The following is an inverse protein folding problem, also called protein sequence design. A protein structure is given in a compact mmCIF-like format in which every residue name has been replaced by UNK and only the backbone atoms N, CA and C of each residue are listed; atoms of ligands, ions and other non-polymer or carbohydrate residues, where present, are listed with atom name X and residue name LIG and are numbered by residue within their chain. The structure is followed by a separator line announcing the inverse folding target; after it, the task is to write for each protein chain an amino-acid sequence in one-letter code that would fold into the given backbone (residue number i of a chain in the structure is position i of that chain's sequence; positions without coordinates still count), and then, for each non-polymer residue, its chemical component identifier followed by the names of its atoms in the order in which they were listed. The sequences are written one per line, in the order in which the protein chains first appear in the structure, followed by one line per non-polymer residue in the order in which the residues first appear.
data_IF_809299525582
#
_entry.id   IF_809299525582
#
_cell.length_a   1.000
_cell.length_b   1.000
_cell.length_c   1.000
_cell.angle_alpha   90.00
_cell.angle_beta   90.00
_cell.angle_gamma   90.00
#
_symmetry.space_group_name_H-M   'P 1'
#
loop_
_entity.id
_entity.type
_entity.pdbx_description
1 polymer ?
#
# COMPACT_ATOMS: atom_id res chain seq x y z
N UNK A 1 -4.55 37.61 1.08
CA UNK A 1 -4.47 36.98 -0.30
C UNK A 1 -5.71 36.43 -0.41
N UNK A 2 -6.70 36.64 -1.75
CA UNK A 2 -8.33 36.36 -1.37
C UNK A 2 -8.07 34.74 -2.04
N UNK A 3 -8.68 33.87 -0.90
CA UNK A 3 -8.28 32.54 -1.18
C UNK A 3 -9.69 32.00 -2.69
N UNK A 4 -8.72 31.26 -3.66
CA UNK A 4 -9.40 31.10 -4.76
C UNK A 4 -10.22 29.82 -4.71
N UNK A 5 -11.63 30.42 -5.09
CA UNK A 5 -12.54 29.16 -4.98
C UNK A 5 -12.38 27.82 -5.66
N UNK A 6 -13.11 27.00 -6.05
CA UNK A 6 -12.95 25.87 -6.42
C UNK A 6 -13.45 26.19 -8.35
N UNK A 7 -13.85 26.85 -8.62
CA UNK A 7 -14.38 26.80 -10.27
C UNK A 7 -13.18 28.04 -10.28
N UNK A 8 -12.29 28.71 -9.48
CA UNK A 8 -11.17 29.99 -9.51
C UNK A 8 -10.43 29.35 -10.08
N UNK A 9 -10.03 28.04 -9.24
CA UNK A 9 -9.10 27.30 -9.06
C UNK A 9 -8.75 26.05 -10.64
N UNK A 10 -9.70 25.89 -11.14
CA UNK A 10 -10.17 25.03 -12.48
C UNK A 10 -10.07 26.12 -13.56
N UNK A 11 -10.59 27.28 -13.53
CA UNK A 11 -10.47 27.75 -14.74
C UNK A 11 -9.03 28.40 -14.80
N UNK A 12 -8.14 28.79 -13.72
CA UNK A 12 -6.64 29.42 -14.09
C UNK A 12 -6.09 28.24 -14.67
N UNK A 13 -6.39 27.08 -14.26
CA UNK A 13 -5.45 25.94 -14.29
C UNK A 13 -5.93 25.91 -15.97
N UNK A 14 -7.18 26.35 -16.55
CA UNK A 14 -7.41 25.59 -17.86
C UNK A 14 -7.32 26.25 -18.84
N UNK A 15 -6.75 27.78 -18.21
CA UNK A 15 -6.02 28.95 -19.09
C UNK A 15 -4.37 29.20 -19.40
N UNK A 16 -3.91 28.82 -18.17
CA UNK A 16 -2.82 28.44 -18.08
C UNK A 16 -2.31 27.40 -19.19
N UNK A 17 -2.93 26.11 -19.35
CA UNK A 17 -2.88 25.61 -20.55
C UNK A 17 -3.58 25.62 -21.85
N UNK A 18 -3.82 26.87 -21.69
CA UNK A 18 -4.75 27.28 -22.99
C UNK A 18 -5.49 26.69 -23.81
N UNK A 19 -6.37 26.02 -22.46
CA UNK A 19 -7.56 24.89 -23.19
C UNK A 19 -8.60 26.15 -23.05
N UNK A 20 -9.65 25.50 -23.64
CA UNK A 20 -11.02 26.18 -23.86
C UNK A 20 -11.72 25.03 -23.06
N UNK A 21 -12.86 26.00 -22.56
CA UNK A 21 -14.29 24.93 -21.74
C UNK A 21 -14.79 23.57 -22.36
N UNK A 22 -14.29 23.78 -24.06
CA UNK A 22 -15.15 22.91 -24.70
C UNK A 22 -14.26 21.55 -24.56
N UNK A 23 -12.65 21.74 -24.80
CA UNK A 23 -11.53 20.95 -25.00
C UNK A 23 -11.62 20.25 -23.23
N UNK A 24 -11.80 20.88 -22.49
CA UNK A 24 -11.33 20.41 -21.32
C UNK A 24 -12.58 19.97 -20.62
N UNK A 25 -13.88 20.16 -21.28
CA UNK A 25 -15.29 19.41 -20.69
C UNK A 25 -14.88 18.19 -21.33
N UNK A 26 -14.08 18.48 -22.81
CA UNK A 26 -14.21 16.59 -23.58
C UNK A 26 -15.59 15.98 -23.88
N UNK A 27 -15.67 14.79 -23.61
CA UNK A 27 -16.99 13.13 -23.60
C UNK A 27 -17.56 13.68 -22.08
N UNK A 28 -16.80 13.96 -21.48
CA UNK A 28 -17.40 13.50 -20.29
C UNK A 28 -18.19 14.45 -19.00
N UNK A 29 -18.25 15.65 -19.67
CA UNK A 29 -18.93 16.70 -18.85
C UNK A 29 -19.70 17.78 -19.83
N UNK A 30 -20.42 18.72 -19.88
CA UNK A 30 -20.97 19.48 -21.10
C UNK A 30 -19.95 20.97 -21.07
N UNK A 31 -20.12 21.53 -22.02
CA UNK A 31 -19.28 22.72 -21.90
C UNK A 31 -19.70 23.64 -20.48
N UNK A 32 -21.26 23.70 -20.48
CA UNK A 32 -22.26 24.42 -19.90
C UNK A 32 -22.10 24.37 -18.11
N UNK A 33 -22.21 22.68 -18.17
CA UNK A 33 -21.63 22.44 -16.99
C UNK A 33 -20.32 22.78 -16.09
N UNK A 34 -19.35 22.60 -17.01
CA UNK A 34 -18.08 23.12 -16.47
C UNK A 34 -17.79 24.99 -16.43
N UNK A 35 -18.76 25.83 -17.77
CA UNK A 35 -18.88 26.98 -17.25
C UNK A 35 -19.86 27.55 -16.09
N UNK A 36 -21.06 26.40 -15.78
CA UNK A 36 -21.00 26.51 -14.09
C UNK A 36 -20.11 26.18 -12.60
N UNK A 37 -19.38 25.42 -12.93
CA UNK A 37 -18.50 24.80 -12.44
C UNK A 37 -17.31 25.89 -12.02
N UNK A 38 -16.95 26.71 -13.21
CA UNK A 38 -15.56 27.86 -13.40
C UNK A 38 -16.68 29.01 -12.77
N UNK A 39 -17.83 29.23 -12.98
CA UNK A 39 -18.35 30.01 -11.87
C UNK A 39 -18.99 30.00 -10.36
N UNK A 40 -18.48 28.69 -9.91
CA UNK A 40 -18.89 28.31 -8.35
C UNK A 40 -20.58 28.67 -8.44
N UNK A 41 -21.13 28.04 -9.51
CA UNK A 41 -22.87 28.38 -9.76
C UNK A 41 -23.05 26.85 -9.72
N UNK A 42 -22.73 25.73 -9.67
CA UNK A 42 -23.03 24.49 -9.44
C UNK A 42 -21.61 23.57 -9.27
N UNK A 43 -21.49 22.57 -7.80
CA UNK A 43 -20.67 21.89 -6.89
C UNK A 43 -20.42 20.37 -8.03
N UNK A 44 -19.48 19.93 -8.70
CA UNK A 44 -19.00 18.79 -9.68
C UNK A 44 -19.26 17.98 -9.00
N UNK A 45 -19.74 16.57 -9.20
CA UNK A 45 -19.65 15.41 -8.57
C UNK A 45 -18.62 14.96 -8.62
N UNK A 46 -18.39 13.93 -7.67
CA UNK A 46 -16.53 13.18 -7.25
C UNK A 46 -16.23 12.62 -8.19
N UNK A 47 -17.21 11.75 -9.73
CA UNK A 47 -16.20 11.40 -10.87
C UNK A 47 -16.09 12.55 -11.59
N UNK A 48 -16.73 13.62 -11.85
CA UNK A 48 -16.40 14.74 -12.71
C UNK A 48 -15.18 15.43 -12.02
N UNK A 49 -14.75 15.70 -10.69
CA UNK A 49 -13.93 16.01 -10.06
C UNK A 49 -12.48 15.17 -10.45
N UNK A 50 -12.46 14.05 -10.39
CA UNK A 50 -11.27 12.95 -11.31
C UNK A 50 -10.67 13.26 -12.07
N UNK A 51 -12.29 13.23 -13.15
CA UNK A 51 -12.28 13.58 -14.47
C UNK A 51 -11.01 15.09 -14.32
N UNK A 52 -11.22 16.32 -14.01
CA UNK A 52 -11.41 17.41 -14.00
C UNK A 52 -9.77 17.75 -13.92
N UNK A 53 -9.22 16.57 -12.36
CA UNK A 53 -8.04 16.89 -11.69
C UNK A 53 -6.87 16.12 -12.91
N UNK A 54 -7.70 14.85 -13.45
CA UNK A 54 -6.23 14.23 -14.30
C UNK A 54 -6.47 15.07 -15.56
N UNK A 55 -7.44 15.69 -16.37
CA UNK A 55 -7.06 16.25 -17.40
C UNK A 55 -6.41 17.82 -17.31
N UNK A 56 -6.63 18.49 -16.20
CA UNK A 56 -5.81 19.37 -15.49
C UNK A 56 -4.10 18.89 -14.89
N UNK A 57 -4.04 17.78 -14.91
CA UNK A 57 -2.95 17.08 -14.56
C UNK A 57 -2.54 17.47 -13.13
N UNK A 58 -3.58 17.58 -11.95
CA UNK A 58 -3.33 17.83 -10.40
C UNK A 58 -3.86 16.78 -9.92
N UNK A 59 -2.90 16.66 -8.55
CA UNK A 59 -3.98 15.73 -7.65
C UNK A 59 -5.53 16.49 -6.98
N UNK A 60 -6.60 15.61 -7.07
CA UNK A 60 -7.82 15.44 -6.87
C UNK A 60 -7.71 16.89 -5.65
N UNK A 61 -6.91 16.70 -4.40
CA UNK A 61 -6.95 17.66 -3.38
C UNK A 61 -6.28 18.49 -3.47
N UNK A 62 -5.79 19.59 -4.59
CA UNK A 62 -5.55 20.52 -4.91
C UNK A 62 -6.97 21.68 -5.57
N UNK A 63 -8.32 20.52 -6.11
CA UNK A 63 -9.05 21.46 -6.02
C UNK A 63 -10.11 21.51 -5.01
N UNK A 64 -9.89 20.49 -4.18
CA UNK A 64 -11.11 20.41 -3.15
C UNK A 64 -10.83 21.10 -2.30
N UNK A 65 -9.06 21.45 -1.77
CA UNK A 65 -8.50 22.67 -0.63
C UNK A 65 -9.08 23.97 -1.01
N UNK A 66 -9.48 24.47 0.42
CA UNK A 66 -9.80 25.88 0.81
C UNK A 66 -8.84 26.85 0.58
N UNK A 67 -7.55 26.62 0.27
CA UNK A 67 -6.78 27.51 -0.05
C UNK A 67 -5.77 27.84 1.35
N UNK A 68 -5.76 26.57 2.47
CA UNK A 68 -5.04 26.70 3.62
C UNK A 68 -3.83 25.21 3.64
N UNK A 69 -3.95 24.59 2.38
CA UNK A 69 -3.52 23.12 3.06
C UNK A 69 -1.96 23.13 3.09
N UNK A 70 -1.12 24.05 2.65
CA UNK A 70 0.44 24.24 2.63
C UNK A 70 0.79 24.91 3.74
N UNK A 71 -0.01 26.19 4.41
CA UNK A 71 0.71 26.59 5.66
C UNK A 71 -0.15 25.87 6.54
N UNK A 72 -1.33 25.36 6.63
CA UNK A 72 -1.69 24.98 7.01
C UNK A 72 -1.41 23.56 7.64
N UNK A 73 -0.88 22.43 7.14
CA UNK A 73 0.20 21.31 6.99
C UNK A 73 1.44 21.60 7.84
N UNK A 74 1.86 22.66 7.21
CA UNK A 74 3.20 22.91 7.82
C UNK A 74 3.15 23.18 9.59
N UNK A 75 1.98 24.02 9.74
CA UNK A 75 2.28 24.42 11.24
C UNK A 75 1.45 23.53 11.83
N UNK A 76 0.36 22.51 11.79
CA UNK A 76 -0.25 21.26 12.08
C UNK A 76 1.14 20.20 12.74
N UNK A 77 2.19 19.83 11.51
CA UNK A 77 3.25 19.44 11.68
C UNK A 77 4.56 20.19 12.88
N UNK A 78 4.61 21.35 12.50
CA UNK A 78 5.08 21.94 13.64
C UNK A 78 4.65 21.66 14.74
N UNK A 79 3.69 21.98 15.31
CA UNK A 79 2.34 21.64 16.88
C UNK A 79 2.58 20.05 17.17
N UNK A 80 2.94 19.48 16.00
CA UNK A 80 2.86 17.76 16.60
C UNK A 80 4.31 17.46 16.80
N UNK A 81 5.70 18.48 16.30
CA UNK A 81 6.69 17.67 16.90
C UNK A 81 6.80 18.23 17.99
N UNK A 82 6.29 19.67 18.17
CA UNK A 82 6.32 20.37 19.55
C UNK A 82 5.75 19.41 20.30
N UNK A 83 4.78 18.91 20.68
CA UNK A 83 3.82 18.10 21.45
C UNK A 83 4.50 16.07 21.71
N UNK A 84 4.69 15.83 20.71
CA UNK A 84 5.89 14.23 20.55
C UNK A 84 7.19 15.31 21.27
N UNK A 85 8.16 16.26 21.36
CA UNK A 85 8.75 16.51 22.10
C UNK A 85 8.76 16.58 23.07
N UNK A 86 7.67 17.11 23.44
CA UNK A 86 7.23 17.30 25.50
C UNK A 86 6.22 15.53 25.67
N UNK A 87 6.34 14.66 25.04
CA UNK A 87 5.93 13.58 25.55
C UNK A 87 4.30 13.82 25.29
N UNK A 88 3.56 14.54 25.39
CA UNK A 88 2.15 15.01 25.16
C UNK A 88 1.45 14.13 24.29
N UNK A 89 1.38 13.25 24.42
CA UNK A 89 0.42 12.64 22.97
C UNK A 89 -1.03 12.36 23.40
N UNK A 90 -1.84 12.83 24.21
CA UNK A 90 -2.84 13.12 24.40
C UNK A 90 -3.27 14.61 23.88
N UNK A 91 -2.50 15.33 23.90
CA UNK A 91 -2.92 16.29 23.20
C UNK A 91 -2.32 16.27 21.20
N UNK A 92 -1.53 15.67 21.22
CA UNK A 92 -0.94 15.20 19.51
C UNK A 92 -2.30 14.46 19.10
N UNK A 93 -3.24 13.64 19.97
CA UNK A 93 -3.88 12.56 19.02
C UNK A 93 -5.14 13.59 19.19
N UNK A 94 -5.40 13.67 20.37
CA UNK A 94 -6.66 15.18 19.94
C UNK A 94 -6.62 16.27 18.88
N UNK A 95 -5.90 16.71 18.33
CA UNK A 95 -5.34 17.98 17.73
C UNK A 95 -5.34 17.18 16.23
N UNK A 96 -4.62 16.25 15.82
CA UNK A 96 -5.07 15.24 14.52
C UNK A 96 -6.30 14.47 14.43
N UNK A 97 -6.94 14.00 15.42
CA UNK A 97 -8.63 13.94 15.44
C UNK A 97 -9.51 14.91 14.76
N UNK A 98 -9.09 16.28 15.49
CA UNK A 98 -9.57 17.31 15.34
C UNK A 98 -9.44 17.55 13.51
N UNK A 99 -8.53 17.94 13.35
CA UNK A 99 -7.60 18.10 12.38
C UNK A 99 -8.13 17.23 10.94
N UNK A 100 -8.57 16.00 11.26
CA UNK A 100 -8.83 15.27 10.17
C UNK A 100 -10.29 14.77 10.13
N UNK A 101 -11.44 15.56 11.32
CA UNK A 101 -12.45 15.58 10.96
C UNK A 101 -12.70 16.97 10.17
N UNK A 102 -11.74 18.01 9.86
CA UNK A 102 -11.89 19.11 9.59
C UNK A 102 -11.31 18.99 7.43
N UNK A 103 -10.44 18.72 8.32
CA UNK A 103 -9.88 18.54 6.67
C UNK A 103 -9.39 16.63 6.44
N UNK A 104 -10.35 15.75 5.87
CA UNK A 104 -10.68 14.27 5.76
C UNK A 104 -9.81 13.72 4.96
N UNK A 105 -9.60 14.71 3.48
CA UNK A 105 -8.75 14.29 2.46
C UNK A 105 -7.11 14.78 3.23
N UNK A 106 -6.83 14.81 4.66
CA UNK A 106 -5.72 14.26 4.70
C UNK A 106 -4.99 12.53 5.15
N UNK A 107 -6.49 12.06 5.30
CA UNK A 107 -6.53 11.27 5.37
C UNK A 107 -5.61 10.50 4.31
N UNK A 108 -5.44 10.53 2.79
CA UNK A 108 -4.63 10.76 2.16
C UNK A 108 -3.11 10.82 2.25
N UNK A 109 -2.83 11.06 2.79
CA UNK A 109 -1.30 12.32 3.20
C UNK A 109 -0.59 10.86 3.84
N UNK A 110 0.54 10.08 3.61
CA UNK A 110 0.70 9.20 4.10
C UNK A 110 1.65 9.74 5.53
N UNK A 111 2.29 10.60 5.61
CA UNK A 111 3.13 11.25 6.74
C UNK A 111 1.98 11.73 7.45
N UNK A 112 0.87 12.92 7.94
CA UNK A 112 -0.20 12.91 8.59
C UNK A 112 -0.69 11.20 9.15
N UNK A 113 -0.82 10.45 8.33
CA UNK A 113 -1.24 9.00 8.75
C UNK A 113 -0.16 7.91 9.58
N UNK A 114 1.10 8.45 9.00
CA UNK A 114 2.25 7.87 10.20
C UNK A 114 2.22 8.48 11.38
N UNK A 115 2.05 9.73 11.10
CA UNK A 115 1.59 10.61 12.80
C UNK A 115 0.88 10.30 13.27
N UNK A 116 -0.54 10.12 12.84
CA UNK A 116 -1.82 9.66 13.60
C UNK A 116 -1.40 7.85 14.28
N UNK A 117 -1.18 7.43 13.27
CA UNK A 117 -1.09 5.67 13.52
C UNK A 117 0.05 5.87 15.17
N UNK A 118 1.37 6.48 14.85
CA UNK A 118 2.24 6.47 15.88
C UNK A 118 1.83 7.27 16.81
N UNK A 119 1.10 8.47 16.81
CA UNK A 119 1.06 9.03 18.28
C UNK A 119 -0.32 8.38 19.57
N UNK A 120 -1.18 7.72 18.45
CA UNK A 120 -2.08 6.69 19.27
C UNK A 120 -1.04 5.41 19.59
N UNK A 121 -0.43 4.76 19.29
CA UNK A 121 0.50 3.89 19.52
C UNK A 121 1.36 4.57 21.00
N UNK A 122 1.99 5.81 20.92
CA UNK A 122 2.51 6.32 21.93
C UNK A 122 1.17 6.52 22.78
N UNK A 123 0.34 7.23 22.86
CA UNK A 123 -0.33 6.99 23.93
C UNK A 123 -0.90 6.09 24.41
N UNK A 124 -1.23 5.10 23.60
CA UNK A 124 -1.81 3.69 24.39
C UNK A 124 -0.70 2.71 24.84
N UNK A 125 0.33 3.07 25.10
CA UNK A 125 1.50 2.72 25.77
C UNK A 125 1.82 3.36 26.66
N UNK A 126 1.29 4.55 26.42
CA UNK A 126 1.80 5.55 28.30
C UNK A 126 0.25 4.60 28.86
N UNK A 127 -1.00 4.74 28.74
CA UNK A 127 -2.04 4.51 28.87
C UNK A 127 -1.76 2.35 29.61
N UNK A 128 -0.94 2.11 28.84
CA UNK A 128 -0.38 0.43 29.58
C UNK A 128 0.20 0.50 30.72
N UNK A 129 1.31 1.38 30.54
CA UNK A 129 2.15 1.75 31.48
C UNK A 129 1.42 2.14 33.15
N UNK A 130 0.45 3.09 32.73
CA UNK A 130 -0.10 3.73 33.87
C UNK A 130 -1.20 2.51 34.40
N UNK A 131 -1.10 1.27 33.74
CA UNK A 131 -2.00 0.39 33.85
C UNK A 131 -4.12 0.38 34.03
N UNK A 132 -3.95 1.58 32.83
CA UNK A 132 -5.09 2.09 32.47
C UNK A 132 -5.54 1.20 30.92
N UNK A 133 -5.88 -0.11 30.77
CA UNK A 133 -6.08 -1.22 30.19
C UNK A 133 -7.31 -0.60 29.17
N UNK A 134 -8.35 -0.42 29.59
CA UNK A 134 -9.76 -0.10 28.96
C UNK A 134 -9.40 1.88 28.20
N UNK A 135 -8.55 2.53 28.73
CA UNK A 135 -8.29 4.05 27.76
C UNK A 135 -7.75 2.97 26.86
N UNK A 136 -6.33 2.50 27.16
CA UNK A 136 -5.73 1.84 25.75
C UNK A 136 -6.20 1.31 24.58
N UNK A 137 -7.54 0.22 25.17
CA UNK A 137 -8.21 -0.41 24.13
C UNK A 137 -9.03 0.73 23.26
N UNK A 138 -9.63 1.82 24.11
CA UNK A 138 -9.97 2.91 23.36
C UNK A 138 -9.31 3.42 22.54
N UNK A 139 -7.96 3.98 23.06
CA UNK A 139 -7.29 4.54 21.50
C UNK A 139 -7.27 3.85 20.52
N UNK A 140 -6.52 2.61 20.84
CA UNK A 140 -5.87 1.22 19.57
C UNK A 140 -7.80 1.63 19.06
N UNK A 141 -8.53 1.07 19.22
CA UNK A 141 -9.79 0.75 18.95
C UNK A 141 -10.28 1.71 17.58
N UNK A 142 -10.11 3.53 18.44
CA UNK A 142 -10.19 4.46 17.32
C UNK A 142 -9.26 4.09 16.06
N UNK A 143 -8.03 3.74 15.87
CA UNK A 143 -7.45 3.11 15.21
C UNK A 143 -7.39 2.75 13.91
N UNK A 144 -8.45 1.65 14.60
CA UNK A 144 -8.61 0.24 14.06
C UNK A 144 -9.80 1.19 12.78
N UNK A 145 -10.46 1.64 13.71
CA UNK A 145 -11.93 2.45 12.62
C UNK A 145 -11.66 2.83 11.63
N UNK A 146 -10.55 3.83 11.38
CA UNK A 146 -10.24 4.94 10.28
C UNK A 146 -9.31 3.63 9.61
N UNK A 147 -9.32 1.79 9.63
CA UNK A 147 -8.50 1.04 9.26
C UNK A 147 -9.64 1.10 7.59
N UNK A 148 -10.70 0.91 7.58
CA UNK A 148 -12.17 1.16 6.69
C UNK A 148 -11.81 1.85 6.11
N UNK A 149 -11.36 3.15 6.36
CA UNK A 149 -11.05 4.19 5.09
C UNK A 149 -9.66 4.68 4.66
N UNK A 150 -8.53 3.84 5.28
CA UNK A 150 -6.97 4.01 4.97
C UNK A 150 -6.70 2.76 4.70
N UNK A 151 -7.14 2.70 3.44
CA UNK A 151 -6.05 1.46 2.41
C UNK A 151 -4.66 1.44 2.40
N UNK A 152 -4.29 2.63 3.25
CA UNK A 152 -2.66 2.37 3.17
C UNK A 152 -1.98 1.78 4.75
N UNK A 153 -2.42 1.65 5.69
CA UNK A 153 -2.00 1.38 6.69
C UNK A 153 -0.68 0.30 6.52
N UNK A 154 0.15 0.44 6.59
CA UNK A 154 1.31 -0.65 6.52
C UNK A 154 0.97 -1.83 7.50
N UNK A 155 1.43 -2.98 7.10
CA UNK A 155 1.33 -4.27 7.77
C UNK A 155 1.71 -4.24 9.15
N UNK A 156 2.83 -3.71 9.22
CA UNK A 156 3.98 -3.69 10.64
C UNK A 156 3.46 -2.61 11.50
N UNK A 157 1.93 -1.56 11.01
CA UNK A 157 1.33 -0.69 12.16
C UNK A 157 -0.14 -1.42 12.47
N UNK A 158 -0.72 -2.29 11.46
CA UNK A 158 -1.69 -2.97 11.80
C UNK A 158 -1.21 -4.21 12.92
N UNK A 159 -0.13 -4.43 12.97
CA UNK A 159 0.78 -5.97 13.46
C UNK A 159 0.99 -5.49 15.41
N UNK A 160 1.33 -4.13 15.03
CA UNK A 160 1.96 -3.37 16.21
C UNK A 160 0.33 -3.10 17.08
N UNK A 161 -0.66 -2.69 16.31
CA UNK A 161 -1.69 -2.52 16.60
C UNK A 161 -2.80 -4.16 17.56
N UNK A 162 -2.85 -4.82 16.73
CA UNK A 162 -3.02 -5.95 16.78
C UNK A 162 -2.46 -6.71 18.21
N UNK A 163 -0.87 -6.37 18.35
CA UNK A 163 0.13 -6.88 19.22
C UNK A 163 -0.30 -5.97 20.69
N UNK A 164 -0.60 -5.08 20.25
CA UNK A 164 -1.26 -4.81 21.90
C UNK A 164 -2.52 -4.78 22.26
N UNK A 165 -2.97 -4.54 21.20
CA UNK A 165 -4.99 -5.26 21.41
C UNK A 165 -5.09 -6.69 22.39
N UNK A 166 -3.78 -7.25 21.55
CA UNK A 166 -4.07 -8.84 22.46
C UNK A 166 -3.27 -8.39 23.84
N UNK A 167 -2.42 -7.72 23.99
CA UNK A 167 -2.04 -7.98 25.30
C UNK A 167 -3.26 -6.71 26.33
N UNK A 168 -3.63 -5.80 26.00
CA UNK A 168 -4.39 -5.18 26.86
C UNK A 168 -6.32 -5.59 26.95
N UNK A 169 -6.53 -6.76 26.08
CA UNK A 169 -7.30 -7.81 26.29
C UNK A 169 -7.16 -8.58 27.07
N UNK A 170 -6.01 -9.00 27.23
CA UNK A 170 -5.43 -10.13 27.86
C UNK A 170 -5.50 -9.67 29.35
N UNK A 171 -4.87 -8.18 30.04
CA UNK A 171 -5.66 -7.62 31.16
C UNK A 171 -6.53 -7.47 31.80
N UNK A 172 -7.60 -7.22 30.50
CA UNK A 172 -8.93 -6.82 30.77
C UNK A 172 -9.72 -8.04 31.07
N UNK A 173 -9.06 -9.12 31.26
CA UNK A 173 -9.75 -10.54 31.36
C UNK A 173 -10.49 -10.88 30.06
N UNK A 174 -10.43 -10.48 29.17
CA UNK A 174 -11.46 -10.70 27.69
C UNK A 174 -10.56 -11.72 26.88
N UNK A 175 -10.59 -13.04 27.28
CA UNK A 175 -9.59 -13.52 26.46
C UNK A 175 -9.83 -14.26 25.19
N UNK A 176 -11.35 -14.02 24.98
CA UNK A 176 -11.79 -14.49 23.59
C UNK A 176 -11.15 -13.43 22.46
N UNK A 177 -11.23 -11.98 22.96
CA UNK A 177 -10.48 -10.73 22.03
C UNK A 177 -9.18 -11.08 22.14
N UNK A 178 -8.67 -11.38 22.99
CA UNK A 178 -7.18 -11.58 23.22
C UNK A 178 -6.33 -12.39 21.92
N UNK A 179 -7.44 -13.38 21.87
CA UNK A 179 -7.00 -14.83 21.36
C UNK A 179 -7.18 -14.02 19.80
N UNK A 180 -8.28 -13.62 19.72
CA UNK A 180 -8.80 -13.02 18.02
C UNK A 180 -7.85 -12.05 17.67
N UNK A 181 -7.26 -10.74 18.29
CA UNK A 181 -6.52 -10.03 18.40
C UNK A 181 -4.91 -10.47 17.90
N UNK A 182 -4.79 -11.71 18.70
CA UNK A 182 -3.31 -12.31 18.69
C UNK A 182 -3.17 -13.35 17.20
N UNK A 183 -4.65 -14.20 16.68
CA UNK A 183 -4.33 -14.64 15.54
C UNK A 183 -4.32 -13.18 14.01
N UNK A 184 -4.95 -12.14 14.38
CA UNK A 184 -4.48 -11.45 13.17
C UNK A 184 -3.03 -10.69 13.32
N UNK A 185 -2.50 -10.84 14.04
CA UNK A 185 -1.47 -9.80 14.50
C UNK A 185 -0.34 -11.17 13.70
N UNK A 186 -0.37 -12.53 14.58
CA UNK A 186 0.23 -13.97 13.87
C UNK A 186 0.36 -14.08 12.62
N UNK A 187 -1.17 -13.53 11.72
CA UNK A 187 -0.83 -13.41 10.15
C UNK A 187 -0.31 -12.36 9.48
N UNK A 188 -0.12 -11.54 10.19
CA UNK A 188 0.89 -10.01 9.34
C UNK A 188 2.09 -10.40 9.21
N UNK A 189 2.29 -10.99 10.95
CA UNK A 189 4.10 -10.97 11.24
C UNK A 189 4.68 -11.98 9.97
N UNK A 190 3.45 -13.03 9.92
CA UNK A 190 3.81 -14.29 8.85
C UNK A 190 4.17 -13.75 7.73
N UNK A 191 3.41 -13.10 7.23
CA UNK A 191 3.53 -12.64 5.50
C UNK A 191 4.61 -11.63 5.59
N UNK A 192 4.83 -10.73 6.88
CA UNK A 192 6.01 -10.15 7.09
C UNK A 192 7.30 -11.13 6.70
N UNK A 193 7.65 -11.52 7.82
CA UNK A 193 8.33 -12.45 7.70
C UNK A 193 8.80 -13.29 6.46
N UNK A 194 7.97 -13.82 5.57
CA UNK A 194 7.47 -14.20 4.13
C UNK A 194 8.58 -14.01 3.44
N UNK A 195 8.01 -12.26 3.35
CA UNK A 195 8.24 -10.90 2.71
C UNK A 195 9.83 -10.80 2.49
N UNK A 196 9.99 -10.93 3.74
CA UNK A 196 11.81 -10.52 3.89
C UNK A 196 12.37 -11.69 3.50
N UNK A 197 12.12 -13.19 4.08
CA UNK A 197 12.99 -14.56 3.69
C UNK A 197 13.39 -14.42 2.20
N UNK A 198 11.70 -13.73 1.61
CA UNK A 198 11.92 -14.47 0.15
C UNK A 198 13.01 -13.30 -0.57
N UNK A 199 12.59 -11.84 -0.29
CA UNK A 199 13.52 -10.91 -0.37
C UNK A 199 14.84 -10.94 -0.69
N UNK A 200 15.78 -11.36 0.97
CA UNK A 200 16.60 -12.22 1.33
C UNK A 200 17.32 -13.17 0.25
N UNK A 201 16.32 -14.12 -0.08
CA UNK A 201 17.05 -15.28 -1.38
C UNK A 201 17.11 -14.45 -2.50
N UNK A 202 16.23 -13.42 -2.81
CA UNK A 202 16.42 -12.77 -4.70
C UNK A 202 18.00 -11.54 -4.07
N UNK A 203 18.06 -11.26 -3.23
CA UNK A 203 19.18 -10.41 -3.26
C UNK A 203 20.65 -11.51 -3.41
N UNK A 204 20.67 -12.26 -2.86
CA UNK A 204 21.81 -13.68 -2.96
C UNK A 204 21.52 -14.12 -4.44
N UNK A 205 20.53 -14.02 -4.83
CA UNK A 205 20.44 -14.76 -6.47
C UNK A 205 21.13 -13.70 -7.23
N UNK A 206 20.77 -12.32 -7.02
CA UNK A 206 21.40 -11.37 -7.62
C UNK A 206 23.23 -11.07 -7.39
N UNK A 207 23.21 -11.29 -5.83
CA UNK A 207 24.73 -11.36 -6.32
C UNK A 207 25.16 -12.27 -6.38
N UNK A 208 24.82 -13.48 -6.91
CA UNK A 208 25.56 -14.95 -7.73
C UNK A 208 26.40 -15.84 -6.44
N UNK A 209 25.40 -15.74 -5.62
CA UNK A 209 25.96 -16.58 -4.14
C UNK A 209 25.28 -17.74 -4.65
N UNK A 210 25.50 -18.16 -5.49
CA UNK A 210 24.54 -19.52 -5.80
C UNK A 210 24.67 -21.10 -5.21
N UNK A 211 25.71 -21.16 -4.29
CA UNK A 211 26.04 -22.52 -3.29
C UNK A 211 24.93 -22.25 -2.23
N UNK A 212 25.38 -21.03 -1.70
CA UNK A 212 24.48 -20.52 -0.59
C UNK A 212 23.17 -20.64 -0.53
N UNK A 213 22.61 -20.16 -1.82
CA UNK A 213 21.61 -19.77 -2.08
C UNK A 213 19.93 -20.99 -2.27
N UNK A 214 21.22 -22.24 -3.11
CA UNK A 214 20.46 -23.68 -3.08
C UNK A 214 20.27 -24.44 -1.46
N UNK A 215 21.15 -24.14 -0.84
CA UNK A 215 21.43 -24.62 0.66
C UNK A 215 20.15 -23.78 1.43
N UNK A 216 19.72 -22.06 1.16
CA UNK A 216 18.78 -21.75 1.83
C UNK A 216 17.44 -22.36 1.72
N UNK A 217 17.38 -21.92 -0.02
CA UNK A 217 16.12 -22.39 -0.46
C UNK A 217 15.69 -24.17 -0.13
N UNK A 218 16.62 -24.97 -0.12
CA UNK A 218 16.21 -26.06 0.51
C UNK A 218 15.62 -26.51 2.10
N UNK A 219 16.70 -25.60 2.62
CA UNK A 219 16.24 -25.47 4.30
C UNK A 219 15.10 -24.63 4.93
N UNK A 220 14.17 -23.51 3.56
CA UNK A 220 13.15 -22.99 4.06
C UNK A 220 11.81 -23.60 4.32
N UNK A 221 11.09 -23.26 5.27
CA UNK A 221 9.95 -23.42 5.94
C UNK A 221 8.71 -22.25 5.19
N UNK A 222 8.24 -23.05 3.79
CA UNK A 222 7.26 -22.22 2.92
C UNK A 222 5.86 -22.18 3.56
N UNK A 223 5.40 -23.16 4.27
CA UNK A 223 4.08 -23.64 4.64
C UNK A 223 3.20 -22.23 5.44
N UNK A 224 3.73 -21.58 5.96
CA UNK A 224 3.62 -20.48 6.55
C UNK A 224 2.86 -18.87 5.16
N UNK A 225 3.73 -19.13 4.27
CA UNK A 225 3.63 -18.32 3.19
C UNK A 225 2.18 -17.96 2.76
N UNK A 226 2.31 -16.40 2.55
CA UNK A 226 1.09 -15.86 1.72
C UNK A 226 0.97 -16.83 0.09
N UNK A 227 0.00 -16.54 -0.69
CA UNK A 227 0.20 -16.66 -2.06
C UNK A 227 1.20 -16.19 -2.68
N UNK A 228 1.36 -14.47 -2.42
CA UNK A 228 1.92 -13.61 -3.23
C UNK A 228 3.57 -14.07 -3.12
N UNK A 229 3.97 -14.09 -1.29
CA UNK A 229 5.49 -14.85 -1.24
C UNK A 229 5.95 -16.14 -1.63
N UNK A 230 4.84 -17.17 -1.93
CA UNK A 230 5.15 -17.87 -2.29
C UNK A 230 5.24 -18.53 -3.35
N UNK A 231 4.66 -17.74 -4.07
CA UNK A 231 4.89 -17.69 -5.55
C UNK A 231 6.37 -16.82 -5.93
N UNK A 232 6.74 -15.74 -5.06
CA UNK A 232 7.96 -15.06 -5.59
C UNK A 232 9.07 -16.48 -5.20
N UNK A 233 9.03 -16.99 -4.10
CA UNK A 233 9.66 -18.06 -3.94
C UNK A 233 9.86 -18.97 -4.93
N UNK A 234 9.29 -19.46 -5.20
CA UNK A 234 8.63 -20.51 -6.73
C UNK A 234 9.79 -20.13 -7.55
N UNK A 235 9.41 -19.13 -8.07
CA UNK A 235 9.95 -17.94 -9.10
C UNK A 235 11.54 -18.41 -8.70
N UNK A 236 12.22 -17.96 -7.60
CA UNK A 236 13.76 -17.26 -7.73
C UNK A 236 14.33 -19.18 -7.21
N UNK A 237 13.30 -19.85 -7.06
CA UNK A 237 13.95 -21.48 -6.98
C UNK A 237 14.31 -21.69 -8.29
N UNK A 238 13.38 -22.04 -9.09
CA UNK A 238 13.23 -22.19 -10.56
C UNK A 238 14.25 -21.24 -11.17
N UNK A 239 14.85 -20.04 -10.99
CA UNK A 239 16.08 -19.61 -11.42
C UNK A 239 16.73 -20.07 -11.17
N UNK A 240 17.46 -20.33 -9.52
CA UNK A 240 18.40 -20.87 -9.05
C UNK A 240 18.78 -21.86 -9.76
N UNK A 241 17.52 -23.24 -9.75
CA UNK A 241 17.46 -24.28 -10.21
C UNK A 241 17.89 -24.89 -11.44
N UNK A 242 17.17 -23.81 -12.16
CA UNK A 242 18.22 -23.43 -13.47
C UNK A 242 19.26 -22.79 -14.15
N UNK A 243 19.86 -22.13 -13.30
CA UNK A 243 20.97 -21.63 -13.26
C UNK A 243 22.50 -22.65 -12.89
N UNK A 244 22.18 -23.51 -11.97
CA UNK A 244 22.56 -25.18 -11.81
C UNK A 244 22.73 -25.82 -12.76
N UNK A 245 21.99 -25.82 -13.92
CA UNK A 245 21.43 -26.93 -14.85
C UNK A 245 20.50 -28.17 -14.32
N UNK A 246 19.75 -27.80 -13.09
CA UNK A 246 18.67 -28.35 -13.20
C UNK A 246 17.14 -28.11 -14.19
N UNK A 247 17.30 -28.32 -15.12
CA UNK A 247 15.98 -27.98 -15.99
C UNK A 247 14.91 -28.78 -15.41
N UNK A 248 14.61 -29.51 -14.47
CA UNK A 248 13.24 -30.81 -14.31
C UNK A 248 12.95 -30.04 -13.03
N UNK A 249 13.78 -29.58 -12.47
CA UNK A 249 13.41 -29.31 -11.08
C UNK A 249 13.01 -27.68 -11.36
N UNK A 250 14.01 -26.83 -12.06
CA UNK A 250 13.51 -25.24 -12.20
C UNK A 250 12.24 -25.72 -13.13
N UNK A 251 11.59 -26.03 -13.95
CA UNK A 251 10.00 -26.40 -14.25
C UNK A 251 9.26 -26.49 -13.45
N UNK A 252 9.61 -27.12 -12.56
CA UNK A 252 8.31 -27.84 -11.42
C UNK A 252 8.56 -26.77 -10.89
N UNK A 253 9.17 -25.63 -10.33
CA UNK A 253 9.34 -24.51 -9.41
C UNK A 253 8.47 -23.44 -10.32
N UNK A 254 8.61 -22.49 -12.04
CA UNK A 254 8.23 -22.13 -12.03
C UNK A 254 6.96 -22.09 -12.56
N UNK A 255 6.17 -23.58 -13.30
CA UNK A 255 5.01 -23.86 -13.12
C UNK A 255 4.23 -23.66 -11.41
N UNK A 256 4.83 -23.67 -10.57
CA UNK A 256 3.69 -23.80 -9.26
C UNK A 256 3.72 -21.90 -9.45
N UNK A 257 5.03 -21.42 -9.30
CA UNK A 257 4.87 -19.78 -9.28
C UNK A 257 3.73 -19.42 -10.64
N UNK A 258 4.16 -19.30 -11.98
CA UNK A 258 2.79 -18.89 -12.59
C UNK A 258 1.19 -18.84 -12.62
N UNK A 259 0.96 -20.50 -11.58
CA UNK A 259 -0.28 -20.51 -11.42
C UNK A 259 -0.84 -19.47 -10.68
N UNK A 260 0.07 -18.39 -9.89
CA UNK A 260 -0.42 -17.43 -9.30
C UNK A 260 -0.29 -15.99 -10.51
N UNK A 261 0.77 -15.70 -11.08
CA UNK A 261 0.91 -14.82 -11.60
C UNK A 261 -0.17 -14.93 -13.27
N UNK A 262 -0.42 -15.60 -13.74
CA UNK A 262 -1.37 -16.25 -14.43
C UNK A 262 -2.67 -15.78 -14.37
N UNK A 263 -3.60 -15.74 -12.82
CA UNK A 263 -4.58 -15.04 -12.82
C UNK A 263 -5.04 -13.94 -11.85
N UNK A 264 -3.29 -13.26 -11.84
CA UNK A 264 -3.09 -11.91 -11.40
C UNK A 264 -2.65 -10.83 -12.63
N UNK A 265 -3.05 -9.38 -12.17
CA UNK A 265 -2.81 -8.52 -13.18
C UNK A 265 -1.50 -8.36 -13.48
N UNK A 266 -0.07 -9.05 -13.34
CA UNK A 266 0.83 -8.49 -13.30
C UNK A 266 1.24 -9.39 -14.42
N UNK A 267 1.22 -9.30 -15.87
CA UNK A 267 1.53 -9.85 -16.88
C UNK A 267 3.46 -9.81 -16.86
N UNK A 268 4.02 -8.50 -16.86
CA UNK A 268 5.19 -8.85 -17.33
C UNK A 268 6.00 -10.09 -16.35
N UNK A 269 5.70 -10.36 -15.20
CA UNK A 269 6.23 -11.66 -14.35
C UNK A 269 6.03 -12.61 -14.85
N UNK A 270 4.67 -12.79 -15.16
CA UNK A 270 4.29 -14.01 -15.80
C UNK A 270 5.10 -14.30 -17.69
N UNK A 271 5.49 -12.64 -18.16
CA UNK A 271 6.24 -13.47 -19.51
C UNK A 271 7.85 -13.36 -19.01
N UNK A 272 8.05 -12.88 -17.67
CA UNK A 272 9.97 -13.51 -17.22
C UNK A 272 9.64 -14.83 -16.66
N UNK A 273 8.28 -15.12 -16.44
CA UNK A 273 8.42 -16.79 -16.19
C UNK A 273 8.61 -17.91 -17.43
N UNK A 274 7.69 -17.70 -18.37
CA UNK A 274 7.57 -17.82 -19.64
C UNK A 274 8.85 -18.04 -20.28
N UNK A 275 9.45 -17.01 -20.40
CA UNK A 275 10.87 -16.76 -20.68
C UNK A 275 11.92 -17.85 -20.56
N UNK A 276 11.85 -18.18 -18.94
CA UNK A 276 12.51 -19.05 -18.07
C UNK A 276 11.97 -20.44 -18.72
N UNK A 277 10.78 -20.99 -18.66
CA UNK A 277 10.44 -22.13 -19.01
C UNK A 277 11.04 -22.63 -20.45
N UNK A 278 10.78 -21.64 -21.48
CA UNK A 278 11.32 -21.38 -22.52
C UNK A 278 12.47 -22.02 -22.79
N UNK A 279 13.58 -21.43 -21.78
CA UNK A 279 15.15 -21.89 -21.77
C UNK A 279 15.24 -22.93 -21.38
N UNK A 280 14.65 -23.43 -20.27
CA UNK A 280 14.69 -24.99 -19.33
C UNK A 280 14.11 -25.83 -20.71
N UNK A 281 13.00 -25.76 -21.21
CA UNK A 281 12.77 -26.86 -22.51
C UNK A 281 13.57 -26.42 -23.67
N UNK A 282 14.76 -25.51 -23.73
CA UNK A 282 14.96 -25.69 -24.75
C UNK A 282 16.36 -26.32 -24.68
N UNK A 283 16.77 -26.88 -23.38
CA UNK A 283 18.10 -27.13 -23.16
C UNK A 283 17.90 -28.64 -23.00
N UNK A 284 16.91 -28.97 -22.85
CA UNK A 284 16.27 -30.33 -22.28
C UNK A 284 15.96 -31.13 -24.44
N UNK A 285 16.30 -29.95 -25.41
CA UNK A 285 15.78 -30.15 -26.16
C UNK A 285 14.24 -30.78 -26.88
N UNK A 286 13.58 -30.44 -26.34
CA UNK A 286 12.24 -30.84 -26.31
C UNK A 286 11.55 -28.77 -26.34
N UNK A 287 11.69 -28.82 -28.59
CA UNK A 287 12.21 -27.36 -28.74
C UNK A 287 10.35 -27.31 -29.01
N UNK A 288 9.24 -27.50 -29.14
CA UNK A 288 8.19 -27.15 -29.35
C UNK A 288 7.58 -26.93 -27.99
N UNK A 289 8.01 -27.12 -26.99
CA UNK A 289 7.41 -26.34 -25.47
C UNK A 289 8.45 -25.27 -25.54
N UNK A 290 9.55 -25.06 -25.94
CA UNK A 290 10.09 -23.42 -25.81
C UNK A 290 9.71 -23.00 -26.56
N UNK A 291 9.22 -23.41 -27.75
CA UNK A 291 8.30 -22.18 -28.99
C UNK A 291 7.41 -21.62 -27.87
N UNK A 292 6.23 -22.82 -27.97
CA UNK A 292 5.01 -22.73 -27.57
C UNK A 292 5.39 -21.81 -26.20
N UNK A 293 6.17 -21.94 -24.96
CA UNK A 293 6.12 -20.55 -24.41
C UNK A 293 6.95 -19.71 -24.34
N UNK A 294 7.87 -19.66 -25.60
CA UNK A 294 8.37 -18.38 -25.93
C UNK A 294 7.37 -17.40 -26.35
N UNK A 295 6.47 -18.09 -27.11
CA UNK A 295 5.38 -17.26 -27.71
C UNK A 295 4.03 -16.51 -26.79
N UNK A 296 3.81 -17.67 -25.71
CA UNK A 296 3.31 -17.33 -24.81
C UNK A 296 3.88 -16.06 -23.65
N UNK A 297 5.21 -15.37 -23.57
CA UNK A 297 6.18 -14.61 -22.58
C UNK A 297 6.04 -13.10 -23.94
N UNK A 298 6.00 -13.78 -25.25
CA UNK A 298 5.31 -12.59 -26.43
C UNK A 298 4.52 -11.62 -25.99
N UNK A 299 2.82 -12.70 -25.99
CA UNK A 299 1.58 -12.28 -25.74
C UNK A 299 1.05 -11.49 -24.55
N UNK A 300 2.47 -11.53 -23.53
CA UNK A 300 2.07 -10.96 -22.23
C UNK A 300 2.76 -10.03 -21.99
N UNK A 301 3.42 -9.75 -22.70
CA UNK A 301 3.98 -8.36 -22.59
C UNK A 301 3.72 -7.32 -23.51
#
# INVERSE_FOLDING_TARGET
MNDMTLGQKIRELRLSKKMTQKELAGSFITRNMLSQIENDSATPSMKSMEYLANALERPIGYFLDKGHSEVNLSQLLSKLIDQNAKEDYEAAVELLEEELKTHPLWADNQMIMDLFVNSHLFLANTFIDQGNYTKAEDVLSKVLNYEADILNMTDIYLYKIYDLLAEVSSQLDQLEKAKAYYNKGKTIIQKIVASRQVQSLYIKMMDGESETLAEDIANLDTRDYDPYSLARFHMIAGTSMYRNGQCEEAINYLLQSLDYYESSVNSSVAATIYEQLSKCYSEMDDYKKAYDYLQKAQNAR
#
